data_IF_954966381768
#
_entry.id   IF_954966381768
#
_cell.length_a   1.000
_cell.length_b   1.000
_cell.length_c   1.000
_cell.angle_alpha   90.00
_cell.angle_beta   90.00
_cell.angle_gamma   90.00
#
_symmetry.space_group_name_H-M   'P 1'
#
loop_
_entity.id
_entity.type
_entity.pdbx_description
1 polymer ?
#
# COMPACT_ATOMS: atom_id res chain seq x y z
N UNK A 1 0.96 -21.86 -9.51
CA UNK A 1 0.87 -20.03 -9.42
C UNK A 1 0.90 -20.12 -8.16
N UNK A 2 1.37 -18.77 -7.45
CA UNK A 2 1.45 -18.05 -6.40
C UNK A 2 1.25 -16.29 -6.82
N UNK A 3 0.91 -15.74 -5.80
CA UNK A 3 0.58 -14.35 -5.26
C UNK A 3 1.70 -13.51 -6.11
N UNK A 4 1.30 -12.72 -7.41
CA UNK A 4 2.13 -12.10 -7.98
C UNK A 4 2.52 -10.52 -7.01
N UNK A 5 1.64 -9.87 -6.46
CA UNK A 5 1.67 -8.57 -5.60
C UNK A 5 1.55 -8.67 -4.30
N UNK A 6 2.46 -8.39 -3.49
CA UNK A 6 1.75 -9.30 -2.16
C UNK A 6 2.33 -7.20 -1.75
N UNK A 7 1.12 -6.70 -0.57
CA UNK A 7 1.63 -6.03 0.23
C UNK A 7 1.03 -5.58 1.21
N UNK A 8 2.19 -5.42 2.63
CA UNK A 8 1.94 -5.75 3.83
C UNK A 8 1.75 -4.12 4.80
N UNK A 9 0.78 -3.77 5.02
CA UNK A 9 0.23 -2.96 6.03
C UNK A 9 1.28 -3.02 7.35
N UNK A 10 2.33 -1.79 7.48
CA UNK A 10 3.32 -2.08 8.64
C UNK A 10 2.89 -0.99 9.72
N UNK A 11 1.37 -0.71 9.83
CA UNK A 11 1.13 0.62 10.67
C UNK A 11 1.99 2.13 10.75
N UNK A 12 2.44 2.39 11.94
CA UNK A 12 3.03 3.44 11.93
C UNK A 12 4.60 3.54 11.40
N UNK A 13 4.61 2.62 10.62
CA UNK A 13 6.20 2.16 9.77
C UNK A 13 5.23 1.94 8.69
N UNK A 14 4.25 2.62 8.05
CA UNK A 14 3.76 2.66 6.65
C UNK A 14 3.84 1.28 5.79
N UNK A 15 4.08 0.96 4.63
CA UNK A 15 3.59 -0.09 4.39
C UNK A 15 4.95 -0.51 3.20
N UNK A 16 4.85 -2.05 3.35
CA UNK A 16 6.11 -2.44 2.32
C UNK A 16 5.06 -3.35 1.42
N UNK A 17 5.76 -3.00 0.01
CA UNK A 17 5.14 -3.86 -1.44
C UNK A 17 5.85 -4.34 -1.93
N UNK A 18 5.68 -5.69 -2.62
CA UNK A 18 6.82 -6.10 -3.83
C UNK A 18 5.85 -7.18 -4.40
N UNK A 19 6.39 -7.28 -5.76
CA UNK A 19 5.74 -8.00 -7.08
C UNK A 19 6.85 -9.36 -7.68
N UNK A 20 7.91 -9.60 -6.57
CA UNK A 20 9.20 -10.42 -6.49
C UNK A 20 10.30 -9.97 -7.17
N UNK A 21 10.30 -9.05 -7.65
CA UNK A 21 11.34 -8.24 -8.56
C UNK A 21 11.49 -7.09 -8.21
N UNK A 22 10.77 -5.96 -7.44
CA UNK A 22 10.92 -4.91 -6.80
C UNK A 22 10.17 -4.77 -5.26
N UNK A 23 11.15 -4.07 -4.55
CA UNK A 23 10.41 -4.10 -2.97
C UNK A 23 10.43 -2.66 -3.07
N UNK A 24 9.53 -2.10 -2.25
CA UNK A 24 9.36 -0.61 -1.58
C UNK A 24 8.95 -0.79 -0.36
N UNK A 25 9.96 0.29 0.44
CA UNK A 25 8.85 1.01 1.90
C UNK A 25 8.44 2.52 1.71
N UNK A 26 7.08 2.33 1.88
CA UNK A 26 6.55 3.73 1.37
C UNK A 26 6.40 4.06 2.97
N UNK A 27 6.85 5.21 3.33
CA UNK A 27 6.62 5.81 4.56
C UNK A 27 4.86 6.52 4.61
N UNK A 28 4.38 5.92 5.94
CA UNK A 28 3.39 6.48 6.27
C UNK A 28 3.25 8.16 6.09
N UNK A 29 1.87 8.45 5.55
CA UNK A 29 1.68 9.91 5.75
C UNK A 29 1.05 10.33 7.18
N UNK A 30 1.72 11.04 7.73
CA UNK A 30 1.23 11.56 9.00
C UNK A 30 0.34 12.66 9.40
N UNK A 31 -1.20 12.01 10.05
CA UNK A 31 -2.15 12.42 10.36
C UNK A 31 -2.50 12.28 11.66
N UNK A 32 -3.02 13.41 12.32
CA UNK A 32 -3.98 13.06 13.36
C UNK A 32 -4.90 12.10 13.22
N UNK A 33 -4.92 10.97 14.15
CA UNK A 33 -5.79 9.95 13.87
C UNK A 33 -7.06 10.40 14.65
N UNK A 34 -8.29 10.65 14.03
CA UNK A 34 -9.57 11.08 15.01
C UNK A 34 -9.94 9.41 15.06
N UNK A 35 -10.04 8.58 13.96
CA UNK A 35 -11.23 7.41 13.28
C UNK A 35 -9.97 6.14 12.74
N UNK A 36 -9.84 5.30 13.15
CA UNK A 36 -9.22 4.27 12.01
C UNK A 36 -10.44 3.60 10.83
N UNK A 37 -11.29 3.55 11.38
CA UNK A 37 -12.66 2.86 11.06
C UNK A 37 -12.61 3.02 9.36
N UNK A 38 -12.19 2.16 8.11
CA UNK A 38 -12.11 2.05 6.47
C UNK A 38 -10.42 2.45 6.44
N UNK A 39 -9.68 2.80 7.22
CA UNK A 39 -8.95 3.06 6.83
C UNK A 39 -7.85 2.08 6.02
N UNK A 40 -7.97 1.05 5.98
CA UNK A 40 -7.79 -0.27 5.45
C UNK A 40 -8.41 -0.43 4.28
N UNK A 41 -9.72 -0.28 4.12
CA UNK A 41 -10.57 0.08 2.60
C UNK A 41 -9.87 0.93 1.67
N UNK A 42 -9.47 2.31 2.55
CA UNK A 42 -9.01 3.15 1.40
C UNK A 42 -7.99 2.93 1.28
N UNK A 43 -6.90 2.51 1.96
CA UNK A 43 -5.84 2.20 1.36
C UNK A 43 -5.82 0.87 0.29
N UNK A 44 -6.80 -0.31 0.18
CA UNK A 44 -6.89 -1.15 -0.82
C UNK A 44 -7.28 -0.19 -2.11
N UNK A 45 -8.10 0.99 -1.58
CA UNK A 45 -8.60 1.50 -3.03
C UNK A 45 -7.87 2.26 -3.90
N UNK A 46 -7.01 3.13 -2.98
CA UNK A 46 -6.18 3.51 -3.79
C UNK A 46 -5.00 2.79 -4.04
N UNK A 47 -4.22 1.97 -3.70
CA UNK A 47 -3.35 1.18 -3.95
C UNK A 47 -3.58 0.06 -5.56
N UNK A 48 -5.49 -0.48 -5.06
CA UNK A 48 -5.84 -0.63 -6.78
C UNK A 48 -6.18 0.02 -7.79
N UNK A 49 -6.32 1.43 -7.47
CA UNK A 49 -6.48 2.74 -8.24
C UNK A 49 -5.07 2.76 -9.14
N UNK A 50 -4.12 2.61 -8.23
CA UNK A 50 -2.53 3.08 -8.55
C UNK A 50 -2.07 2.05 -10.00
N UNK A 51 -2.10 0.38 -9.12
CA UNK A 51 -2.17 -0.52 -9.76
C UNK A 51 -2.95 -0.46 -11.28
N UNK A 52 -3.98 -0.61 -11.29
CA UNK A 52 -4.74 -0.75 -12.02
C UNK A 52 -4.60 0.79 -13.52
N UNK A 53 -3.63 1.39 -13.13
CA UNK A 53 -3.49 2.57 -13.78
C UNK A 53 -2.38 2.85 -13.92
N UNK A 54 -1.57 1.36 -14.02
CA UNK A 54 -0.17 0.85 -14.76
C UNK A 54 0.59 2.17 -13.59
N UNK A 55 0.71 2.65 -12.77
CA UNK A 55 1.82 3.16 -11.73
C UNK A 55 2.80 2.34 -11.31
N UNK A 56 4.09 3.06 -11.07
CA UNK A 56 5.13 1.82 -10.56
C UNK A 56 4.59 1.90 -9.07
N UNK A 57 4.99 0.34 -8.17
CA UNK A 57 5.03 -0.19 -7.01
C UNK A 57 4.93 0.82 -5.49
N UNK A 58 5.59 2.04 -6.17
CA UNK A 58 5.73 2.83 -4.85
C UNK A 58 5.15 4.03 -5.11
N UNK A 59 4.74 4.15 -6.20
CA UNK A 59 3.54 5.52 -6.16
C UNK A 59 2.14 4.72 -6.21
N UNK A 60 1.69 3.57 -5.97
CA UNK A 60 0.54 3.17 -5.86
C UNK A 60 -0.19 3.51 -4.30
#
# INVERSE_FOLDING_TARGET
EGVEVVGVKLGERGCYVTDGEEQCVVEPYKVEVVDSTGAGDAFCAGFLYGLLGGRALREC
#
